data_IF_482057830590
#
_entry.id   IF_482057830590
#
_cell.length_a   1.000
_cell.length_b   1.000
_cell.length_c   1.000
_cell.angle_alpha   90.00
_cell.angle_beta   90.00
_cell.angle_gamma   90.00
#
_symmetry.space_group_name_H-M   'P 1'
#
loop_
_entity.id
_entity.type
_entity.pdbx_description
1 polymer ?
#
# COMPACT_ATOMS: atom_id res chain seq x y z
N UNK A 1 -6.17 -4.54 23.73
CA UNK A 1 -5.08 -5.25 22.93
C UNK A 1 -4.81 -3.83 21.71
N UNK A 2 -3.72 -3.42 21.79
CA UNK A 2 -3.19 -2.20 20.69
C UNK A 2 -3.51 -2.65 19.07
N UNK A 3 -4.15 -2.05 18.72
CA UNK A 3 -3.92 -1.95 17.15
C UNK A 3 -2.66 -2.67 17.03
N UNK A 4 -2.68 -4.11 15.46
CA UNK A 4 -0.88 -3.49 15.44
C UNK A 4 -0.75 -1.91 14.57
N UNK A 5 -1.64 -1.67 13.68
CA UNK A 5 -1.31 -0.12 12.95
C UNK A 5 -0.57 0.58 14.11
N UNK A 6 -1.45 0.44 15.22
CA UNK A 6 -0.62 1.66 16.31
C UNK A 6 0.50 1.10 16.78
N UNK A 7 0.75 -0.36 16.84
CA UNK A 7 2.13 -0.50 17.35
C UNK A 7 3.02 -0.55 16.06
N UNK A 8 2.78 -0.67 15.29
CA UNK A 8 3.59 -0.06 14.29
C UNK A 8 3.89 1.51 13.63
N UNK A 9 2.75 2.06 13.73
CA UNK A 9 3.33 3.68 14.38
C UNK A 9 4.33 3.72 15.36
N UNK A 10 3.64 3.25 16.71
CA UNK A 10 5.02 3.64 17.89
C UNK A 10 6.10 3.30 17.19
N UNK A 11 6.18 1.76 17.22
CA UNK A 11 8.09 1.51 16.55
C UNK A 11 8.54 2.09 15.72
N UNK A 12 7.97 2.91 14.54
CA UNK A 12 8.83 3.47 13.85
C UNK A 12 9.31 4.65 14.73
N UNK A 13 8.04 5.43 15.30
CA UNK A 13 8.35 6.51 16.04
C UNK A 13 9.40 6.53 17.12
N UNK A 14 9.47 5.41 17.51
CA UNK A 14 10.65 4.76 18.11
C UNK A 14 11.93 5.17 18.03
N UNK A 15 11.52 4.68 16.65
CA UNK A 15 12.90 4.71 15.56
C UNK A 15 13.52 6.06 14.80
N UNK A 16 12.20 6.47 15.12
CA UNK A 16 12.36 7.97 13.96
C UNK A 16 11.45 8.71 14.74
N UNK A 17 12.13 9.30 15.52
CA UNK A 17 11.18 10.29 16.47
C UNK A 17 11.03 12.02 16.03
N UNK A 18 11.86 11.91 14.98
CA UNK A 18 11.52 12.89 14.00
C UNK A 18 10.67 13.31 12.62
N UNK A 19 10.00 11.98 12.53
CA UNK A 19 9.07 11.72 11.75
C UNK A 19 7.74 12.01 12.30
N UNK A 20 7.54 12.18 13.53
CA UNK A 20 6.62 12.09 14.08
C UNK A 20 6.41 13.95 14.17
N UNK A 21 4.63 14.25 13.93
CA UNK A 21 4.62 16.01 14.94
C UNK A 21 2.71 15.18 14.33
N UNK A 22 2.39 16.18 15.32
CA UNK A 22 1.09 16.64 15.75
C UNK A 22 0.45 16.95 14.90
N UNK A 23 0.66 17.93 13.86
CA UNK A 23 -0.23 18.66 13.16
C UNK A 23 -0.46 18.16 11.97
N UNK A 24 -1.58 18.04 11.46
CA UNK A 24 -1.91 17.27 10.22
C UNK A 24 -0.93 17.44 9.02
N UNK A 25 -0.34 18.42 8.74
CA UNK A 25 -0.29 19.06 7.79
C UNK A 25 1.49 19.08 8.07
N UNK A 26 1.94 18.25 8.85
CA UNK A 26 3.68 18.45 9.14
C UNK A 26 3.85 16.84 8.79
N UNK A 27 5.10 16.50 9.56
CA UNK A 27 5.55 14.90 9.83
C UNK A 27 5.54 14.18 8.49
N UNK A 28 6.86 13.41 8.65
CA UNK A 28 7.14 12.19 7.74
C UNK A 28 5.44 11.06 7.70
N UNK A 29 5.10 10.26 8.96
CA UNK A 29 4.53 9.34 9.19
C UNK A 29 3.24 9.65 9.94
N UNK A 30 2.14 9.60 9.00
CA UNK A 30 0.59 9.37 9.69
C UNK A 30 0.42 8.24 9.54
N UNK A 31 -1.00 8.12 10.34
CA UNK A 31 -2.25 7.21 10.49
C UNK A 31 -3.49 8.32 9.93
N UNK A 32 -3.87 7.06 9.61
CA UNK A 32 -5.59 7.42 9.17
C UNK A 32 -6.37 6.11 9.03
N UNK A 33 -7.40 6.42 9.31
CA UNK A 33 -8.70 5.41 9.45
C UNK A 33 -10.14 5.98 9.72
N UNK A 34 -11.44 5.23 9.57
CA UNK A 34 -11.98 5.87 9.99
C UNK A 34 -12.60 4.78 11.58
N UNK A 35 -12.69 5.52 12.76
CA UNK A 35 -12.64 4.62 13.55
C UNK A 35 -14.86 4.20 13.85
N UNK A 36 -14.86 2.96 14.37
CA UNK A 36 -16.15 2.31 14.75
C UNK A 36 -16.17 3.17 16.13
N UNK A 37 -17.81 3.19 16.95
CA UNK A 37 -18.30 3.84 18.09
C UNK A 37 -17.57 2.77 19.10
N UNK A 38 -17.42 1.69 18.76
CA UNK A 38 -16.98 0.96 19.35
C UNK A 38 -15.25 0.09 19.80
N UNK A 39 -15.04 1.10 19.43
CA UNK A 39 -13.69 0.97 19.43
C UNK A 39 -13.22 1.87 20.83
N UNK A 40 -11.67 1.28 21.24
CA UNK A 40 -11.33 1.41 22.70
C UNK A 40 -10.90 2.50 22.53
N UNK A 41 -10.23 3.81 23.47
CA UNK A 41 -9.98 4.73 23.65
C UNK A 41 -8.73 4.81 23.14
N UNK A 42 -7.64 3.87 23.30
CA UNK A 42 -6.44 3.66 22.99
C UNK A 42 -6.41 3.72 20.66
N UNK A 43 -7.24 3.49 20.39
CA UNK A 43 -7.58 3.77 18.86
C UNK A 43 -8.18 4.99 19.00
N UNK A 44 -8.72 5.81 19.05
CA UNK A 44 -8.82 7.17 19.45
C UNK A 44 -7.63 8.25 19.01
N UNK A 45 -6.81 7.89 20.01
CA UNK A 45 -5.73 8.91 19.59
C UNK A 45 -5.19 8.99 18.34
N UNK A 46 -5.77 8.11 17.20
CA UNK A 46 -5.11 8.83 15.67
C UNK A 46 -6.77 9.76 15.22
N UNK A 47 -7.88 9.09 15.83
CA UNK A 47 -8.75 9.75 15.48
C UNK A 47 -9.07 11.36 14.45
N UNK A 48 -9.02 11.10 13.04
CA UNK A 48 -9.21 12.73 12.44
C UNK A 48 -10.59 13.02 12.27
N UNK A 49 -10.30 14.13 12.02
CA UNK A 49 -12.16 15.64 11.94
C UNK A 49 -11.68 14.71 10.12
N UNK A 50 -12.99 14.40 9.34
CA UNK A 50 -12.83 14.37 8.21
C UNK A 50 -11.95 15.62 7.21
N UNK A 51 -11.92 16.94 7.93
CA UNK A 51 -11.28 17.70 7.20
C UNK A 51 -9.88 17.35 7.10
N UNK A 52 -9.02 17.00 8.86
CA UNK A 52 -7.72 16.46 8.93
C UNK A 52 -7.27 15.14 7.65
N UNK A 53 -8.26 14.36 7.76
CA UNK A 53 -7.88 13.29 6.72
C UNK A 53 -8.00 13.51 5.23
N UNK A 54 -8.73 14.67 4.87
CA UNK A 54 -8.66 15.07 3.53
C UNK A 54 -7.65 15.80 3.45
N UNK A 55 -6.90 16.42 4.38
CA UNK A 55 -5.41 17.39 4.58
C UNK A 55 -4.58 16.80 4.13
N UNK A 56 -4.65 15.44 5.02
CA UNK A 56 -3.37 13.90 4.57
C UNK A 56 -3.32 13.65 3.36
N UNK A 57 -4.18 12.51 2.98
CA UNK A 57 -5.12 12.86 1.55
C UNK A 57 -4.34 13.83 0.33
N UNK A 58 -4.79 14.91 1.07
CA UNK A 58 -4.38 16.29 0.07
C UNK A 58 -2.61 15.85 -0.20
N UNK A 59 -2.02 15.62 0.67
CA UNK A 59 -0.80 15.39 0.86
C UNK A 59 0.09 14.06 0.13
N UNK A 60 -0.67 13.50 0.41
CA UNK A 60 -0.20 11.82 -0.63
C UNK A 60 -0.41 12.38 -2.14
N UNK A 61 -0.69 13.28 -2.57
CA UNK A 61 -0.88 13.21 -4.02
C UNK A 61 0.14 14.38 -4.16
N UNK A 62 0.73 15.06 -3.81
CA UNK A 62 2.07 15.78 -3.70
C UNK A 62 3.12 15.33 -3.55
N UNK A 63 3.84 15.03 -4.68
CA UNK A 63 5.57 14.51 -4.63
C UNK A 63 6.59 15.14 -4.07
N UNK A 64 6.18 16.38 -3.78
CA UNK A 64 7.38 17.56 -3.37
C UNK A 64 6.75 17.53 -1.68
N UNK A 65 5.99 17.28 -1.20
CA UNK A 65 5.72 16.97 0.22
C UNK A 65 5.84 15.82 1.30
N UNK A 66 6.85 16.26 2.25
CA UNK A 66 7.74 15.42 3.42
C UNK A 66 7.01 14.15 3.86
N UNK A 67 5.83 14.34 3.85
CA UNK A 67 4.80 13.18 3.75
C UNK A 67 5.24 11.57 3.35
N UNK A 68 5.60 11.09 3.83
CA UNK A 68 6.44 9.88 2.95
C UNK A 68 5.85 8.23 3.34
N UNK A 69 4.94 8.18 4.49
CA UNK A 69 4.09 7.01 5.00
C UNK A 69 2.77 7.61 5.52
N UNK A 70 2.15 6.49 5.15
CA UNK A 70 0.71 6.44 5.87
C UNK A 70 0.15 5.17 5.87
N UNK A 71 0.31 4.95 7.08
CA UNK A 71 -0.42 3.93 7.85
C UNK A 71 -2.16 3.67 7.91
N UNK A 72 -2.77 3.02 7.08
CA UNK A 72 -4.19 2.88 6.57
C UNK A 72 -4.75 1.59 7.06
N UNK A 73 -6.25 1.93 7.62
CA UNK A 73 -7.15 0.02 7.71
C UNK A 73 -7.60 0.46 6.80
N UNK A 74 -8.17 -0.26 6.01
CA UNK A 74 -9.51 -0.59 4.72
C UNK A 74 -9.49 0.64 3.89
N UNK A 75 -9.16 1.78 4.26
CA UNK A 75 -8.85 2.94 3.80
C UNK A 75 -8.02 2.89 2.34
N UNK A 76 -8.37 4.12 1.29
CA UNK A 76 -8.09 4.11 0.00
C UNK A 76 -7.26 3.05 -1.01
N UNK A 77 -7.22 2.15 -0.66
CA UNK A 77 -7.21 0.77 -1.13
C UNK A 77 -8.58 0.97 -2.51
N UNK A 78 -9.29 1.48 -2.44
CA UNK A 78 -10.43 1.79 -3.73
C UNK A 78 -10.54 3.47 -3.66
N UNK A 79 -10.80 3.64 -5.17
CA UNK A 79 -11.64 5.32 -5.11
C UNK A 79 -9.97 6.48 -4.70
N UNK A 80 -9.08 6.16 -4.32
CA UNK A 80 -7.97 7.16 -3.97
C UNK A 80 -7.36 7.15 -5.07
N UNK A 81 -6.72 8.27 -5.58
CA UNK A 81 -5.55 8.08 -6.03
C UNK A 81 -4.56 8.96 -6.31
N UNK A 82 -3.06 8.46 -5.83
CA UNK A 82 -1.90 9.28 -5.69
C UNK A 82 -0.86 8.55 -7.00
N UNK A 83 -0.42 8.94 -7.96
CA UNK A 83 0.19 8.50 -8.95
C UNK A 83 1.72 8.69 -8.08
N UNK A 84 2.39 9.72 -7.20
CA UNK A 84 3.32 9.35 -6.90
C UNK A 84 3.68 8.35 -5.85
N UNK A 85 2.53 7.78 -5.41
CA UNK A 85 2.85 6.31 -4.49
C UNK A 85 3.80 4.71 -5.13
N UNK A 86 4.56 4.89 -4.52
CA UNK A 86 5.77 4.04 -5.24
C UNK A 86 5.47 2.58 -4.39
N UNK A 87 5.19 2.49 -3.19
CA UNK A 87 5.35 0.98 -2.69
C UNK A 87 4.31 1.14 -1.63
N UNK A 88 3.50 -0.14 -1.51
CA UNK A 88 2.44 -0.81 -0.17
C UNK A 88 2.96 -1.88 0.36
N UNK A 89 2.84 -1.41 1.55
CA UNK A 89 2.90 -2.95 2.38
C UNK A 89 1.74 -3.24 3.11
N UNK A 90 1.32 -4.86 2.70
CA UNK A 90 0.58 -5.73 2.81
C UNK A 90 0.54 -6.14 4.10
N UNK A 91 -0.37 -6.33 5.24
CA UNK A 91 -0.19 -7.05 6.37
C UNK A 91 -1.35 -7.66 6.50
N UNK A 92 -2.12 -8.39 5.40
CA UNK A 92 -3.23 -9.33 5.81
C UNK A 92 -3.48 -10.06 4.45
N UNK A 93 -4.47 -11.10 3.89
CA UNK A 93 -4.54 -11.53 3.01
C UNK A 93 -5.50 -10.67 1.66
N UNK A 94 -5.04 -10.33 0.63
CA UNK A 94 -5.73 -9.75 0.28
C UNK A 94 -6.26 -10.64 -1.00
N UNK A 95 -7.62 -10.31 -1.85
CA UNK A 95 -8.19 -11.48 -2.86
C UNK A 95 -9.33 -10.88 -3.95
N UNK A 96 -8.76 -11.26 -5.07
CA UNK A 96 -9.79 -11.19 -6.33
C UNK A 96 -9.62 -9.50 -7.02
N UNK A 97 -10.77 -8.86 -7.15
CA UNK A 97 -10.55 -7.90 -7.80
C UNK A 97 -9.79 -6.70 -6.79
N UNK A 98 -10.13 -6.42 -5.24
CA UNK A 98 -9.60 -6.02 -3.95
C UNK A 98 -8.09 -6.10 -4.78
N UNK A 99 -7.48 -7.24 -4.41
CA UNK A 99 -6.04 -7.29 -4.75
C UNK A 99 -5.22 -6.69 -6.02
N UNK A 100 -6.15 -6.72 -7.10
CA UNK A 100 -6.04 -6.11 -8.59
C UNK A 100 -6.25 -4.18 -8.56
N UNK A 101 -7.24 -3.92 -7.59
CA UNK A 101 -7.36 -2.46 -7.30
C UNK A 101 -5.95 -1.97 -6.35
N UNK A 102 -5.64 -2.67 -5.48
CA UNK A 102 -4.70 -2.70 -4.95
C UNK A 102 -3.14 -1.92 -5.68
N UNK A 103 -2.42 -3.38 -6.58
CA UNK A 103 -1.89 -3.22 -7.58
C UNK A 103 -2.22 -2.16 -8.45
N UNK A 104 -3.11 -1.88 -8.64
CA UNK A 104 -3.66 -0.43 -9.79
C UNK A 104 -2.68 0.55 -9.29
N UNK A 105 -2.89 0.96 -7.68
CA UNK A 105 -2.27 2.13 -6.82
C UNK A 105 -1.10 2.49 -7.07
N UNK A 106 0.11 1.57 -7.32
CA UNK A 106 1.37 1.27 -7.26
C UNK A 106 1.68 1.38 -8.37
N UNK A 107 1.08 0.77 -9.44
CA UNK A 107 1.35 0.54 -10.58
C UNK A 107 1.03 1.65 -11.52
N UNK A 108 1.13 2.42 -11.28
CA UNK A 108 1.62 3.81 -12.45
C UNK A 108 2.58 5.04 -12.59
N UNK A 109 2.71 5.06 -13.90
CA UNK A 109 3.59 5.89 -14.37
C UNK A 109 3.55 7.37 -13.62
N UNK A 110 4.55 7.55 -13.25
CA UNK A 110 4.51 8.99 -12.73
C UNK A 110 6.25 9.86 -12.55
N UNK A 111 6.45 11.44 -13.17
CA UNK A 111 8.06 11.73 -12.83
C UNK A 111 9.00 10.84 -12.84
N UNK A 112 8.83 10.13 -13.94
CA UNK A 112 10.06 9.40 -13.84
C UNK A 112 10.15 7.69 -13.24
N UNK A 113 9.06 7.84 -11.96
CA UNK A 113 8.35 6.31 -11.79
C UNK A 113 7.94 5.53 -13.12
N UNK A 114 8.29 4.48 -13.02
CA UNK A 114 8.12 3.10 -14.35
C UNK A 114 7.43 2.43 -13.71
N UNK A 115 7.02 1.86 -12.59
CA UNK A 115 6.18 0.90 -11.96
C UNK A 115 6.11 1.19 -9.98
N UNK A 116 5.85 0.42 -9.87
CA UNK A 116 5.83 0.30 -7.86
C UNK A 116 6.06 -0.91 -7.86
N UNK A 117 6.01 -0.87 -5.99
CA UNK A 117 6.58 -2.21 -5.46
C UNK A 117 5.41 -2.32 -4.77
N UNK A 118 5.12 -4.05 -4.72
CA UNK A 118 3.97 -4.43 -3.40
C UNK A 118 5.20 -5.74 -2.61
N UNK A 119 4.95 -4.72 -1.20
CA UNK A 119 5.80 -5.88 -0.36
C UNK A 119 4.53 -6.24 1.00
N UNK A 120 4.15 -7.89 0.78
CA UNK A 120 3.44 -8.64 1.48
C UNK A 120 4.19 -9.72 2.75
N UNK A 121 3.49 -8.93 3.45
CA UNK A 121 3.94 -10.00 4.93
C UNK A 121 3.12 -11.37 5.20
N UNK A 122 1.97 -11.26 4.33
CA UNK A 122 1.09 -12.33 4.33
C UNK A 122 0.84 -13.09 3.07
N UNK A 123 0.88 -14.55 3.29
CA UNK A 123 0.91 -15.26 1.54
C UNK A 123 0.16 -15.07 0.50
N UNK A 124 0.46 -13.92 -0.33
CA UNK A 124 -0.09 -13.58 -1.35
C UNK A 124 -0.01 -14.13 -2.91
N UNK A 125 1.00 -15.02 -3.14
CA UNK A 125 1.30 -15.83 -4.57
C UNK A 125 0.13 -15.86 -4.93
N UNK A 126 -0.33 -17.08 -4.23
CA UNK A 126 -1.64 -17.82 -4.66
C UNK A 126 -2.62 -17.01 -5.13
N UNK A 127 -3.07 -16.08 -4.00
CA UNK A 127 -4.16 -15.32 -4.47
C UNK A 127 -3.52 -13.88 -5.76
N UNK A 128 -2.54 -13.85 -6.20
CA UNK A 128 -2.24 -13.00 -6.84
C UNK A 128 -2.41 -13.67 -8.66
N UNK A 129 -1.37 -15.17 -8.26
CA UNK A 129 -2.04 -15.83 -9.68
C UNK A 129 -3.57 -16.15 -10.08
N UNK A 130 -4.31 -16.29 -8.89
CA UNK A 130 -5.87 -16.52 -9.12
C UNK A 130 -6.56 -15.36 -9.77
N UNK A 131 -6.06 -14.29 -8.89
CA UNK A 131 -6.89 -12.57 -9.81
C UNK A 131 -6.55 -12.36 -10.70
N UNK A 132 -4.63 -12.59 -11.12
CA UNK A 132 -4.57 -12.13 -12.62
C UNK A 132 -4.59 -13.57 -13.63
N UNK A 133 -5.29 -14.61 -13.18
CA UNK A 133 -5.69 -15.46 -14.08
C UNK A 133 -7.29 -15.27 -14.85
N UNK A 134 -8.03 -14.58 -13.41
CA UNK A 134 -9.13 -14.26 -13.56
C UNK A 134 -9.60 -12.76 -14.77
N UNK A 135 -8.81 -11.85 -14.06
CA UNK A 135 -8.64 -10.47 -14.51
C UNK A 135 -8.35 -10.78 -16.52
N UNK A 136 -7.07 -11.41 -16.57
CA UNK A 136 -6.83 -11.72 -17.98
C UNK A 136 -7.93 -12.74 -18.70
N UNK A 137 -8.57 -13.50 -17.87
CA UNK A 137 -10.22 -14.18 -18.72
C UNK A 137 -10.93 -13.10 -19.23
N UNK A 138 -11.17 -12.29 -17.92
CA UNK A 138 -12.18 -11.39 -18.74
C UNK A 138 -12.17 -10.32 -19.53
N UNK A 139 -11.05 -10.01 -19.70
CA UNK A 139 -10.17 -9.19 -20.48
C UNK A 139 -10.44 -9.87 -22.33
N UNK A 140 -9.80 -11.03 -21.90
CA UNK A 140 -10.20 -11.71 -23.67
C UNK A 140 -11.31 -12.13 -23.63
N UNK A 141 -12.31 -12.13 -22.95
CA UNK A 141 -13.76 -12.57 -23.42
C UNK A 141 -14.53 -11.21 -23.66
N UNK A 142 -13.76 -9.44 -23.54
CA UNK A 142 -14.41 -8.39 -23.98
C UNK A 142 -13.59 -8.16 -25.47
N UNK A 143 -13.01 -8.97 -25.88
CA UNK A 143 -11.74 -8.28 -27.01
C UNK A 143 -10.98 -7.32 -26.52
N UNK A 144 -10.73 -6.84 -25.50
CA UNK A 144 -9.25 -5.93 -24.92
C UNK A 144 -8.32 -7.08 -25.08
N UNK A 145 -7.81 -5.97 -26.24
CA UNK A 145 -6.28 -6.65 -26.00
C UNK A 145 -5.53 -6.14 -25.12
N UNK A 146 -4.98 -7.30 -24.13
CA UNK A 146 -4.43 -6.76 -22.57
C UNK A 146 -2.85 -5.80 -23.36
N UNK A 147 -2.81 -5.18 -23.24
CA UNK A 147 -1.08 -4.19 -23.67
C UNK A 147 -0.53 -4.51 -22.35
N UNK A 148 -0.17 -5.93 -22.26
CA UNK A 148 1.30 -5.89 -21.33
C UNK A 148 1.53 -7.55 -21.61
N UNK A 149 2.60 -7.64 -20.61
CA UNK A 149 3.01 -8.99 -21.19
C UNK A 149 2.04 -9.90 -20.09
N UNK A 150 2.72 -11.00 -20.72
CA UNK A 150 1.68 -11.97 -20.40
C UNK A 150 2.28 -12.62 -19.25
N UNK A 151 1.00 -13.11 -18.49
CA UNK A 151 0.75 -13.66 -17.29
C UNK A 151 2.01 -14.25 -16.92
N UNK A 152 2.96 -15.30 -17.52
CA UNK A 152 4.11 -15.78 -17.49
C UNK A 152 5.14 -14.84 -17.45
N UNK A 153 5.07 -14.21 -18.30
CA UNK A 153 6.08 -13.05 -18.38
C UNK A 153 6.31 -11.99 -16.68
N UNK A 154 4.83 -11.87 -16.29
CA UNK A 154 4.69 -10.89 -15.25
C UNK A 154 5.60 -11.93 -13.69
N UNK A 155 4.66 -13.18 -13.68
CA UNK A 155 4.93 -14.15 -13.36
C UNK A 155 6.56 -14.13 -13.12
N UNK A 156 6.99 -14.35 -14.08
CA UNK A 156 9.03 -14.53 -14.21
C UNK A 156 9.03 -13.44 -13.49
N UNK A 157 8.93 -12.38 -13.73
CA UNK A 157 9.46 -11.30 -13.12
C UNK A 157 9.49 -10.87 -12.00
N UNK A 158 8.00 -11.06 -11.18
CA UNK A 158 8.13 -11.16 -9.49
C UNK A 158 8.92 -12.42 -9.34
N UNK A 159 8.77 -13.51 -9.48
CA UNK A 159 10.33 -14.37 -8.98
C UNK A 159 11.25 -14.33 -9.24
N UNK A 160 11.83 -13.67 -10.30
CA UNK A 160 13.20 -13.09 -10.28
C UNK A 160 13.51 -12.20 -8.99
N UNK A 161 12.47 -11.22 -8.78
CA UNK A 161 12.63 -10.17 -7.94
C UNK A 161 12.63 -10.91 -6.43
N UNK A 162 11.53 -11.96 -6.15
CA UNK A 162 11.63 -13.04 -5.03
C UNK A 162 13.32 -13.44 -4.70
N UNK A 163 13.48 -14.04 -5.54
CA UNK A 163 14.70 -14.70 -5.97
C UNK A 163 15.93 -13.55 -5.35
N UNK A 164 15.90 -12.40 -5.79
CA UNK A 164 17.00 -11.03 -5.79
C UNK A 164 16.83 -10.98 -4.12
N UNK A 165 15.59 -10.82 -3.41
CA UNK A 165 15.18 -10.32 -2.34
C UNK A 165 16.03 -11.92 -1.41
N UNK A 166 15.41 -12.95 -1.58
CA UNK A 166 16.13 -13.45 -0.73
C UNK A 166 17.53 -13.34 -0.71
N UNK A 167 18.24 -13.50 -1.80
CA UNK A 167 19.75 -13.67 -1.92
C UNK A 167 20.36 -12.38 -0.89
N UNK A 168 19.35 -11.14 -1.29
CA UNK A 168 20.11 -10.37 -0.02
C UNK A 168 19.97 -10.51 1.52
N UNK A 169 18.94 -10.81 1.52
CA UNK A 169 18.49 -11.54 3.01
C UNK A 169 19.99 -12.55 3.16
N UNK A 170 19.95 -13.45 2.69
CA UNK A 170 20.80 -14.66 2.83
C UNK A 170 22.04 -14.19 2.85
N UNK A 171 22.59 -13.07 2.15
CA UNK A 171 23.97 -11.95 2.00
C UNK A 171 24.21 -11.48 3.51
N UNK A 172 23.02 -11.19 4.41
CA UNK A 172 23.25 -10.12 5.28
C UNK A 172 23.07 -10.95 6.95
N UNK A 173 23.15 -12.13 7.16
CA UNK A 173 22.76 -13.02 7.98
C UNK A 173 24.14 -13.85 8.19
#
# INVERSE_FOLDING_TARGET
>A
EMCIRDRLYAKIVELRPEWHDDADDKGVIKVVYNAAPSDAAEVTAHLRRPSATAAVKKRMKQADDPLEIVIVKDMMLTGFDAPALHTIYIDRSLKGALLMQTLARVNRTYRGKTDGLLVAYAPLVDNLSKALGEYTRDANANGEKVVGQTAEEAATIVFDLVGSVEEVIASTG
#
